data_IF_620693489598
#
_entry.id   IF_620693489598
#
_cell.length_a   1.000
_cell.length_b   1.000
_cell.length_c   1.000
_cell.angle_alpha   90.00
_cell.angle_beta   90.00
_cell.angle_gamma   90.00
#
_symmetry.space_group_name_H-M   'P 1'
#
loop_
_entity.id
_entity.type
_entity.pdbx_description
1 polymer ?
#
# COMPACT_ATOMS: atom_id res chain seq x y z
N UNK A 1 -12.92 9.26 -6.32
CA UNK A 1 -11.80 8.65 -6.40
C UNK A 1 -10.82 9.46 -7.35
N UNK A 2 -9.85 9.82 -6.81
CA UNK A 2 -8.70 10.78 -7.10
C UNK A 2 -7.95 10.11 -8.70
N UNK A 3 -7.24 11.07 -9.03
CA UNK A 3 -6.31 11.36 -10.79
C UNK A 3 -5.43 10.12 -10.71
N UNK A 4 -4.75 9.65 -11.70
CA UNK A 4 -4.05 8.57 -11.54
C UNK A 4 -3.81 7.74 -10.76
N UNK A 5 -5.07 6.71 -10.69
CA UNK A 5 -5.06 5.68 -9.53
C UNK A 5 -4.18 4.79 -10.27
N UNK A 6 -3.20 3.69 -9.72
CA UNK A 6 -2.42 2.67 -10.07
C UNK A 6 -2.97 1.31 -9.93
N UNK A 7 -3.15 0.86 -8.43
CA UNK A 7 -3.58 -0.28 -7.78
C UNK A 7 -4.39 -0.25 -6.97
N UNK A 8 -5.05 -1.26 -6.76
CA UNK A 8 -6.40 -1.60 -5.67
C UNK A 8 -5.97 -3.01 -5.23
N UNK A 9 -6.43 -2.87 -4.36
CA UNK A 9 -6.92 -4.18 -3.28
C UNK A 9 -8.15 -3.59 -2.20
N UNK A 10 -8.81 -4.95 -1.97
CA UNK A 10 -10.19 -4.91 -1.51
C UNK A 10 -10.06 -5.69 0.03
N UNK A 11 -10.71 -4.76 0.87
CA UNK A 11 -11.00 -5.09 2.24
C UNK A 11 -11.35 -6.88 2.59
N UNK A 12 -10.92 -7.77 3.52
CA UNK A 12 -11.04 -8.83 3.82
C UNK A 12 -12.83 -9.17 3.93
N UNK A 13 -13.27 -8.71 4.34
CA UNK A 13 -15.01 -8.37 4.15
C UNK A 13 -15.54 -7.96 3.27
N UNK A 14 -14.69 -7.15 1.80
CA UNK A 14 -15.41 -6.57 0.82
C UNK A 14 -16.44 -5.44 0.83
N UNK A 15 -15.99 -5.00 1.93
CA UNK A 15 -16.90 -3.60 2.53
C UNK A 15 -15.68 -2.22 1.96
N UNK A 16 -14.81 -2.45 1.55
CA UNK A 16 -14.16 -1.41 0.96
C UNK A 16 -12.66 -1.61 0.24
N UNK A 17 -12.30 -0.47 -0.81
CA UNK A 17 -11.47 -0.51 -1.96
C UNK A 17 -10.38 0.27 -1.37
N UNK A 18 -8.71 0.14 -1.41
CA UNK A 18 -8.00 1.16 -1.05
C UNK A 18 -7.24 0.93 -2.46
N UNK A 19 -6.51 2.11 -2.73
CA UNK A 19 -5.70 2.68 -4.05
C UNK A 19 -4.82 3.59 -4.11
N UNK A 20 -3.82 3.40 -4.72
CA UNK A 20 -2.59 4.08 -5.00
C UNK A 20 -3.07 4.99 -6.03
N UNK A 21 -2.97 6.57 -5.53
CA UNK A 21 -2.57 8.01 -6.23
C UNK A 21 -1.49 8.32 -6.46
N UNK A 22 -1.03 7.62 -7.82
CA UNK A 22 0.62 8.08 -8.17
C UNK A 22 1.38 9.31 -8.14
N UNK A 23 0.23 10.16 -8.69
CA UNK A 23 0.85 11.81 -8.62
C UNK A 23 0.99 11.81 -7.55
N UNK A 24 -0.33 12.25 -6.43
CA UNK A 24 -0.20 12.58 -5.29
C UNK A 24 0.49 11.98 -4.07
N UNK A 25 0.72 10.89 -4.40
CA UNK A 25 1.87 9.98 -3.90
C UNK A 25 1.01 9.37 -2.45
N UNK A 26 -0.53 9.40 -2.62
CA UNK A 26 -1.27 8.76 -1.73
C UNK A 26 -2.17 7.21 -1.72
N UNK A 27 -2.01 7.21 -0.65
CA UNK A 27 -3.23 6.01 -0.63
C UNK A 27 -4.32 6.32 0.05
N UNK A 28 -5.84 5.88 -0.79
CA UNK A 28 -7.32 6.08 -0.73
C UNK A 28 -8.45 5.19 -0.20
N UNK A 29 -9.04 5.43 1.07
CA UNK A 29 -9.91 4.26 1.29
C UNK A 29 -11.07 4.48 0.46
N UNK A 30 -11.65 3.78 -0.21
CA UNK A 30 -12.96 3.95 -0.64
C UNK A 30 -13.95 2.99 -0.22
N UNK A 31 -15.56 3.84 0.22
CA UNK A 31 -16.28 3.05 0.53
C UNK A 31 -17.39 2.15 -0.43
N UNK A 32 -17.29 0.47 -0.61
CA UNK A 32 -17.82 0.44 -1.60
C UNK A 32 -19.59 0.56 -1.71
N UNK A 33 -20.61 0.36 -0.25
CA UNK A 33 -21.52 0.72 -0.19
C UNK A 33 -22.25 1.79 -0.27
N UNK A 34 -21.41 2.74 -0.08
CA UNK A 34 -22.02 4.29 -0.20
C UNK A 34 -21.19 4.72 -1.20
N UNK A 35 -20.39 4.27 -2.20
CA UNK A 35 -19.39 4.61 -3.38
C UNK A 35 -19.02 6.13 -3.34
N UNK A 36 -18.35 6.01 -1.96
CA UNK A 36 -17.62 7.51 -1.38
C UNK A 36 -16.12 7.58 -1.05
N UNK A 37 -15.10 8.15 -1.00
CA UNK A 37 -14.04 8.59 -0.72
C UNK A 37 -14.33 8.77 1.40
N UNK A 38 -13.30 7.47 1.75
CA UNK A 38 -13.34 7.56 3.31
C UNK A 38 -12.35 8.58 3.69
N UNK A 39 -11.18 8.51 3.49
CA UNK A 39 -9.96 8.68 3.69
C UNK A 39 -8.54 8.60 2.79
N UNK A 40 -7.92 9.38 2.80
CA UNK A 40 -6.46 9.63 2.05
C UNK A 40 -5.26 9.93 2.29
N UNK A 41 -4.53 9.79 2.81
CA UNK A 41 -3.14 9.47 3.31
C UNK A 41 -1.51 9.94 2.17
N UNK A 42 -1.36 10.38 2.71
CA UNK A 42 0.14 10.65 2.10
C UNK A 42 1.43 9.51 2.32
N UNK A 43 1.55 8.83 1.56
CA UNK A 43 3.09 7.46 1.97
C UNK A 43 4.34 8.09 1.58
N UNK A 44 4.31 8.53 0.06
CA UNK A 44 5.58 8.58 -0.36
C UNK A 44 5.27 9.23 -1.96
N UNK A 45 6.12 9.76 -2.51
CA UNK A 45 6.63 9.93 -3.88
C UNK A 45 6.07 8.89 -4.54
N UNK A 46 4.86 8.96 -5.73
CA UNK A 46 4.74 8.25 -6.86
C UNK A 46 4.57 6.70 -6.17
N UNK A 47 3.46 6.75 -5.22
CA UNK A 47 2.68 5.45 -4.61
C UNK A 47 2.05 4.67 -6.19
N UNK A 48 2.59 3.25 -5.72
CA UNK A 48 2.40 2.51 -7.18
C UNK A 48 2.01 1.15 -6.64
N UNK A 49 2.33 0.49 -6.09
CA UNK A 49 1.39 -1.13 -5.56
C UNK A 49 0.99 -0.86 -4.23
N UNK A 50 0.07 -1.95 -3.81
CA UNK A 50 -0.04 -2.33 -2.30
C UNK A 50 -1.10 -3.53 -2.02
N UNK A 51 -0.67 -3.74 -1.44
CA UNK A 51 -1.57 -5.08 -0.61
C UNK A 51 -1.68 -4.96 0.77
N UNK A 52 -2.70 -6.12 1.43
CA UNK A 52 -3.28 -5.59 2.78
C UNK A 52 -2.54 -7.04 3.36
N UNK A 53 -2.82 -6.89 4.21
CA UNK A 53 -2.84 -8.35 5.54
C UNK A 53 -3.98 -9.19 5.69
N UNK A 54 -4.12 -9.93 6.18
CA UNK A 54 -4.74 -11.19 6.12
C UNK A 54 -6.45 -11.26 6.76
N UNK A 55 -5.72 -10.17 8.12
CA UNK A 55 -7.41 -9.66 8.57
C UNK A 55 -7.42 -8.08 8.56
N UNK A 56 -6.99 -7.45 6.82
CA UNK A 56 -7.19 -6.06 6.90
C UNK A 56 -6.95 -4.94 7.53
N UNK A 57 -6.15 -5.34 8.63
CA UNK A 57 -5.59 -3.97 9.40
C UNK A 57 -4.19 -3.54 8.84
N UNK A 58 -3.57 -3.42 8.03
CA UNK A 58 -2.52 -3.22 8.00
C UNK A 58 -2.53 -3.07 5.85
N UNK A 59 -2.04 -2.43 5.80
CA UNK A 59 -1.71 -1.71 3.96
C UNK A 59 -0.35 -1.99 4.28
N UNK A 60 0.55 -2.13 2.83
CA UNK A 60 2.06 -2.42 2.82
C UNK A 60 1.71 -1.37 1.22
N UNK A 61 2.64 -0.31 1.35
CA UNK A 61 2.72 0.37 0.15
C UNK A 61 4.20 0.76 -0.76
N UNK A 62 3.98 0.33 -1.81
CA UNK A 62 5.93 0.81 -1.85
C UNK A 62 5.76 2.64 -2.87
N UNK A 63 6.41 3.10 -2.60
CA UNK A 63 7.08 4.61 -2.80
C UNK A 63 7.44 4.05 -4.06
N UNK A 64 7.78 4.22 -5.41
CA UNK A 64 8.37 4.34 -6.50
C UNK A 64 9.83 4.91 -6.34
N UNK A 65 9.25 6.68 -6.35
CA UNK A 65 10.37 7.29 -6.45
C UNK A 65 11.05 7.71 -4.91
N UNK A 66 10.24 7.46 -3.93
CA UNK A 66 11.22 7.51 -2.56
C UNK A 66 12.11 6.31 -2.02
N UNK A 67 11.59 5.45 -2.58
CA UNK A 67 12.28 4.14 -2.80
C UNK A 67 12.18 3.59 -1.27
N UNK A 68 10.79 3.44 -1.01
CA UNK A 68 10.21 3.49 0.16
C UNK A 68 9.36 2.44 0.51
N UNK A 69 8.94 1.92 1.43
CA UNK A 69 7.73 0.70 2.01
C UNK A 69 7.21 1.48 3.19
N UNK A 70 6.11 1.82 3.02
CA UNK A 70 5.24 2.16 4.03
C UNK A 70 4.07 1.27 4.98
N UNK A 71 4.04 1.09 5.72
CA UNK A 71 2.90 0.40 6.34
C UNK A 71 1.50 1.32 7.10
N UNK A 72 0.63 1.10 6.81
CA UNK A 72 -0.60 1.98 6.60
C UNK A 72 -1.62 1.19 7.81
N UNK A 73 -2.40 1.66 8.88
CA UNK A 73 -3.43 1.31 9.55
C UNK A 73 -4.59 1.63 8.77
N UNK A 74 -5.33 0.29 8.41
CA UNK A 74 -6.19 0.64 7.40
C UNK A 74 -7.42 1.47 8.16
N UNK A 75 -7.90 0.91 9.68
CA UNK A 75 -8.74 1.71 10.52
C UNK A 75 -8.67 3.13 10.13
N UNK A 76 -7.30 4.03 10.55
CA UNK A 76 -8.06 5.73 10.42
C UNK A 76 -7.07 6.26 9.60
N UNK A 77 -6.12 5.11 8.31
CA UNK A 77 -5.56 5.33 7.53
C UNK A 77 -4.27 6.40 8.09
N UNK A 78 -3.34 5.94 9.15
CA UNK A 78 -2.20 6.37 9.50
C UNK A 78 -1.20 5.39 9.18
N UNK A 79 0.04 6.09 8.99
CA UNK A 79 1.44 5.79 8.47
C UNK A 79 1.55 5.05 9.79
N UNK A 80 2.40 3.91 10.01
CA UNK A 80 2.80 3.53 11.07
C UNK A 80 4.13 2.93 10.86
N UNK A 81 4.26 3.11 9.59
CA UNK A 81 5.97 3.17 9.44
C UNK A 81 6.55 3.21 7.95
N UNK A 82 7.80 3.42 8.01
CA UNK A 82 8.47 3.65 6.34
C UNK A 82 9.51 3.52 6.45
N UNK A 83 10.07 2.56 5.73
CA UNK A 83 11.35 2.04 5.72
C UNK A 83 11.88 2.10 3.85
N UNK A 84 13.49 2.29 4.12
CA UNK A 84 13.80 2.30 2.81
C UNK A 84 13.78 0.66 2.27
N UNK A 85 13.77 0.66 0.91
CA UNK A 85 13.48 -0.72 0.48
C UNK A 85 14.84 -1.42 -0.40
N UNK A 86 14.56 -0.25 -1.55
CA UNK A 86 15.51 -0.53 -2.66
C UNK A 86 15.04 0.41 -3.95
N UNK A 87 16.30 0.82 -4.60
CA UNK A 87 15.66 1.64 -6.29
C UNK A 87 14.77 1.18 -6.51
N UNK A 88 13.58 2.35 -6.64
CA UNK A 88 12.13 1.83 -7.71
C UNK A 88 11.67 0.56 -7.46
N UNK A 89 11.22 0.60 -6.17
CA UNK A 89 10.02 -0.53 -5.75
C UNK A 89 8.94 -0.75 -6.60
N UNK A 90 8.69 -1.22 -7.26
CA UNK A 90 7.56 -1.56 -8.42
C UNK A 90 6.85 -2.71 -7.79
N UNK A 91 6.61 -3.67 -7.02
CA UNK A 91 5.34 -4.41 -7.03
C UNK A 91 5.64 -5.04 -5.25
N UNK A 92 4.47 -5.13 -4.53
CA UNK A 92 4.52 -6.20 -3.17
C UNK A 92 3.47 -6.81 -3.09
N UNK A 93 4.00 -7.82 -2.69
CA UNK A 93 2.93 -8.97 -1.89
C UNK A 93 2.81 -8.97 -0.43
N UNK A 94 2.12 -9.72 0.61
CA UNK A 94 2.03 -9.64 1.48
C UNK A 94 1.36 -11.16 2.28
N UNK A 95 2.50 -11.70 2.46
CA UNK A 95 3.01 -13.22 2.69
C UNK A 95 1.84 -13.64 3.97
N UNK A 96 0.78 -14.64 4.34
CA UNK A 96 0.13 -14.67 5.14
C UNK A 96 0.59 -15.80 6.26
N UNK A 97 1.09 -16.44 5.17
CA UNK A 97 2.22 -17.75 5.75
C UNK A 97 3.25 -17.38 6.94
N UNK A 98 3.71 -16.32 6.62
CA UNK A 98 4.60 -16.36 7.28
C UNK A 98 4.90 -14.86 8.22
N UNK A 99 3.87 -14.16 7.91
CA UNK A 99 3.79 -12.64 8.09
C UNK A 99 5.02 -11.94 7.51
N UNK A 100 4.90 -11.79 6.81
CA UNK A 100 6.13 -11.12 5.76
C UNK A 100 5.48 -10.04 4.38
N UNK A 101 6.11 -9.27 4.13
CA UNK A 101 6.07 -8.66 3.32
C UNK A 101 7.20 -8.50 1.67
N UNK A 102 6.83 -8.74 0.87
CA UNK A 102 7.38 -9.03 -0.20
C UNK A 102 7.46 -7.84 -1.37
N UNK A 103 8.83 -7.11 -1.45
CA UNK A 103 9.26 -6.43 -2.65
C UNK A 103 10.14 -6.61 -3.21
N UNK A 104 8.99 -5.98 -5.03
CA UNK A 104 9.89 -6.15 -6.09
C UNK A 104 10.66 -5.32 -6.68
N UNK A 105 11.79 -5.33 -6.74
CA UNK A 105 12.56 -3.92 -7.05
C UNK A 105 12.78 -3.53 -8.76
N UNK A 106 12.91 -2.40 -8.96
CA UNK A 106 13.08 -2.42 -10.93
C UNK A 106 14.48 -2.78 -10.89
N UNK A 107 15.29 -2.69 -10.06
CA UNK A 107 16.72 -3.10 -10.75
C UNK A 107 17.54 -4.45 -11.00
N UNK A 108 16.30 -5.51 -10.57
CA UNK A 108 16.50 -6.97 -10.53
C UNK A 108 16.66 -7.68 -8.94
N UNK A 109 16.24 -6.75 -8.08
CA UNK A 109 15.96 -7.47 -6.84
C UNK A 109 15.16 -7.66 -6.13
N UNK A 110 14.64 -8.82 -5.01
CA UNK A 110 13.66 -8.88 -4.10
C UNK A 110 14.33 -8.47 -2.50
N UNK A 111 13.38 -8.08 -2.06
CA UNK A 111 13.51 -7.49 -0.50
C UNK A 111 12.38 -8.16 0.22
N UNK A 112 12.39 -8.30 1.81
CA UNK A 112 11.15 -9.30 2.55
C UNK A 112 11.54 -8.39 4.00
N UNK A 113 10.58 -8.52 4.54
CA UNK A 113 10.04 -7.52 5.50
C UNK A 113 9.44 -7.98 6.15
N UNK A 114 9.88 -8.82 7.99
CA UNK A 114 8.58 -9.42 8.87
C UNK A 114 7.98 -8.07 8.86
N UNK A 115 6.49 -8.07 9.18
CA UNK A 115 5.67 -7.47 9.58
C UNK A 115 5.43 -7.76 11.55
N UNK A 116 5.96 -6.75 11.54
CA UNK A 116 6.23 -6.08 13.37
C UNK A 116 4.93 -4.83 13.86
#
# INVERSE_FOLDING_TARGET
IGSNPRAVVISPDGSKLYVTMNISGKVQAWDIATNKTIKSVKTGEAARSLDISSDGSALFVVNFKSDTLSKVRASDMKVLQTVKVCNEPIGVTYDSSTNRTWVACYGGSLKVFANK
#
